data_IF_119295606838
#
_entry.id   IF_119295606838
#
_cell.length_a   1.000
_cell.length_b   1.000
_cell.length_c   1.000
_cell.angle_alpha   90.00
_cell.angle_beta   90.00
_cell.angle_gamma   90.00
#
_symmetry.space_group_name_H-M   'P 1'
#
loop_
_entity.id
_entity.type
_entity.pdbx_description
1 polymer ?
#
# COMPACT_ATOMS: atom_id res chain seq x y z
N UNK A 1 -19.45 6.36 12.54
CA UNK A 1 -18.47 5.12 13.03
C UNK A 1 -18.06 4.18 11.77
N UNK A 2 -19.25 4.14 11.11
CA UNK A 2 -18.72 2.93 9.79
C UNK A 2 -18.51 3.13 8.71
N UNK A 3 -18.54 4.19 8.25
CA UNK A 3 -18.23 4.55 6.67
C UNK A 3 -16.47 4.62 6.68
N UNK A 4 -16.26 5.70 7.93
CA UNK A 4 -13.90 5.76 8.07
C UNK A 4 -14.11 4.57 8.49
N UNK A 5 -14.59 3.28 9.29
CA UNK A 5 -14.13 1.68 9.52
C UNK A 5 -13.99 1.19 8.05
N UNK A 6 -15.75 1.34 7.16
CA UNK A 6 -15.04 0.60 5.92
C UNK A 6 -14.08 1.12 4.88
N UNK A 7 -13.90 2.56 5.27
CA UNK A 7 -12.97 3.06 4.19
C UNK A 7 -11.33 2.67 4.93
N UNK A 8 -11.31 2.72 6.05
CA UNK A 8 -9.83 1.61 6.87
C UNK A 8 -9.97 0.48 6.43
N UNK A 9 -11.07 -0.45 6.13
CA UNK A 9 -10.48 -1.39 5.87
C UNK A 9 -10.34 -1.86 4.12
N UNK A 10 -10.84 -1.02 3.71
CA UNK A 10 -11.05 -0.95 1.71
C UNK A 10 -9.52 -0.81 1.87
N UNK A 11 -8.90 0.14 2.21
CA UNK A 11 -7.48 0.89 2.11
C UNK A 11 -6.99 -0.29 2.65
N UNK A 12 -6.74 -1.41 3.57
CA UNK A 12 -5.75 -2.27 3.79
C UNK A 12 -5.91 -3.01 2.44
N UNK A 13 -7.32 -3.65 2.34
CA UNK A 13 -7.35 -4.83 1.40
C UNK A 13 -6.70 -3.93 -0.23
N UNK A 14 -7.19 -2.70 -0.25
CA UNK A 14 -6.19 -2.21 -1.68
C UNK A 14 -4.23 -2.43 -1.51
N UNK A 15 -4.10 -2.17 -0.05
CA UNK A 15 -2.69 -1.61 -0.11
C UNK A 15 -2.16 -3.65 -0.27
N UNK A 16 -2.63 -4.63 0.36
CA UNK A 16 -2.73 -5.85 0.09
C UNK A 16 -2.38 -6.39 -1.04
N UNK A 17 -3.71 -6.09 -1.90
CA UNK A 17 -3.87 -6.26 -3.36
C UNK A 17 -2.56 -5.95 -4.18
N UNK A 18 -2.05 -4.16 -3.87
CA UNK A 18 -1.15 -3.57 -4.75
C UNK A 18 0.22 -4.88 -4.28
N UNK A 19 0.26 -5.23 -3.40
CA UNK A 19 1.65 -5.74 -2.60
C UNK A 19 1.90 -6.73 -3.32
N UNK A 20 0.43 -7.84 -3.10
CA UNK A 20 0.78 -9.26 -4.09
C UNK A 20 0.49 -8.82 -5.81
N UNK A 21 0.12 -8.42 -6.40
CA UNK A 21 0.46 -7.80 -7.83
C UNK A 21 1.55 -7.77 -8.07
N UNK A 22 2.37 -6.83 -7.19
CA UNK A 22 3.98 -6.52 -7.32
C UNK A 22 4.65 -7.66 -7.28
N UNK A 23 4.26 -8.40 -6.15
CA UNK A 23 5.53 -9.75 -5.45
C UNK A 23 5.21 -10.44 -6.69
N UNK A 24 3.69 -10.48 -7.39
CA UNK A 24 3.58 -11.65 -8.46
C UNK A 24 4.56 -11.30 -9.66
N UNK A 25 4.56 -9.97 -9.84
CA UNK A 25 4.79 -9.27 -11.76
C UNK A 25 6.65 -9.98 -11.29
N UNK A 26 6.93 -9.30 -10.00
CA UNK A 26 8.34 -9.05 -9.75
C UNK A 26 9.45 -10.96 -9.70
N UNK A 27 8.44 -11.97 -9.34
CA UNK A 27 8.74 -13.20 -9.31
C UNK A 27 8.33 -13.72 -10.95
N UNK A 28 7.18 -13.71 -11.70
CA UNK A 28 7.10 -13.82 -12.92
C UNK A 28 8.27 -13.72 -13.97
N UNK A 29 9.02 -11.81 -13.56
CA UNK A 29 10.09 -11.18 -14.20
C UNK A 29 11.44 -12.46 -14.05
N UNK A 30 11.60 -12.93 -13.06
CA UNK A 30 12.59 -14.10 -12.45
C UNK A 30 12.87 -15.12 -13.29
N UNK A 31 11.87 -15.67 -13.14
CA UNK A 31 11.45 -17.19 -14.30
C UNK A 31 10.53 -17.02 -15.26
N UNK A 32 10.85 -16.06 -16.42
CA UNK A 32 10.09 -16.21 -17.83
C UNK A 32 10.67 -17.48 -18.71
N UNK A 33 9.77 -18.46 -18.69
CA UNK A 33 9.46 -19.36 -19.19
C UNK A 33 9.67 -19.26 -21.43
N UNK A 34 10.79 -20.12 -21.32
CA UNK A 34 11.57 -19.70 -22.56
C UNK A 34 10.78 -19.67 -23.91
N UNK A 35 9.90 -20.96 -23.53
CA UNK A 35 8.56 -21.28 -24.14
C UNK A 35 7.45 -20.29 -24.48
N UNK A 36 7.40 -19.31 -23.23
CA UNK A 36 6.41 -18.35 -23.97
C UNK A 36 6.24 -17.57 -25.10
N UNK A 37 5.82 -17.89 -26.13
CA UNK A 37 5.61 -16.70 -27.27
C UNK A 37 5.09 -15.31 -27.05
N UNK A 38 4.31 -15.50 -26.11
CA UNK A 38 3.47 -14.09 -25.34
C UNK A 38 4.18 -13.35 -24.31
N UNK A 39 5.52 -14.27 -23.93
CA UNK A 39 6.30 -13.40 -23.23
C UNK A 39 7.50 -12.19 -23.78
N UNK A 40 7.33 -12.28 -25.13
CA UNK A 40 8.25 -11.51 -25.88
C UNK A 40 7.49 -10.08 -26.00
N UNK A 41 6.19 -10.12 -25.41
CA UNK A 41 5.13 -8.99 -25.52
C UNK A 41 5.07 -8.34 -24.28
N UNK A 42 6.14 -8.91 -22.95
CA UNK A 42 5.70 -8.50 -21.27
C UNK A 42 6.41 -7.18 -21.30
N UNK A 43 5.74 -6.08 -21.08
CA UNK A 43 6.31 -4.59 -20.72
C UNK A 43 5.62 -4.60 -19.54
N UNK A 44 6.75 -4.63 -18.51
CA UNK A 44 6.66 -4.36 -17.17
C UNK A 44 5.71 -2.96 -16.38
N UNK A 45 6.41 -1.60 -17.19
CA UNK A 45 6.36 -0.65 -16.92
C UNK A 45 4.50 0.05 -16.94
N UNK A 46 3.99 -0.35 -18.25
CA UNK A 46 2.76 -0.11 -18.23
C UNK A 46 1.78 -1.16 -17.62
N UNK A 47 2.57 -2.15 -16.59
CA UNK A 47 1.59 -3.16 -15.84
C UNK A 47 1.66 -2.38 -14.57
N UNK A 48 2.94 -2.00 -13.87
CA UNK A 48 2.98 -1.25 -12.72
C UNK A 48 2.65 -0.09 -12.38
N UNK A 49 2.49 0.77 -13.98
CA UNK A 49 1.36 1.81 -13.59
C UNK A 49 0.17 1.75 -13.09
N UNK A 50 -0.74 0.52 -14.05
CA UNK A 50 -2.25 -0.09 -13.68
C UNK A 50 -2.10 0.15 -12.70
N UNK A 51 -1.24 -0.73 -11.90
CA UNK A 51 -0.94 -1.34 -10.48
C UNK A 51 -1.09 -0.08 -9.69
N UNK A 52 -0.48 0.49 -10.10
CA UNK A 52 -0.39 2.04 -8.67
C UNK A 52 -1.57 2.59 -8.71
N UNK A 53 -2.12 3.03 -10.37
CA UNK A 53 -3.31 3.31 -10.19
C UNK A 53 -4.41 2.70 -9.65
N UNK A 54 -4.95 1.21 -9.67
CA UNK A 54 -5.99 0.99 -9.27
C UNK A 54 -5.76 0.13 -7.58
N UNK A 55 -4.65 0.27 -7.29
CA UNK A 55 -4.37 -0.53 -6.14
C UNK A 55 -3.79 0.87 -5.19
N UNK A 56 -2.42 1.00 -4.86
CA UNK A 56 -1.94 1.81 -3.87
C UNK A 56 -2.30 3.23 -3.58
N UNK A 57 -3.28 4.20 -5.09
CA UNK A 57 -3.23 5.22 -5.34
C UNK A 57 -5.26 5.01 -4.30
N UNK A 58 -5.56 4.33 -4.87
CA UNK A 58 -6.84 4.62 -4.35
C UNK A 58 -7.09 4.08 -2.57
N UNK A 59 -5.75 3.01 -2.30
CA UNK A 59 -5.85 2.61 -1.24
C UNK A 59 -5.19 3.87 -0.49
N UNK A 60 -4.44 4.90 -0.53
CA UNK A 60 -3.71 5.87 -0.01
C UNK A 60 -5.08 7.17 0.31
N UNK A 61 -5.56 7.26 -0.68
CA UNK A 61 -6.76 8.12 -0.49
C UNK A 61 -8.19 7.86 0.42
N UNK A 62 -8.03 6.18 0.54
CA UNK A 62 -8.96 6.10 1.70
C UNK A 62 -8.80 6.14 3.07
N UNK A 63 -7.40 5.72 2.80
CA UNK A 63 -6.39 6.13 4.35
C UNK A 63 -6.53 7.25 4.66
N UNK A 64 -6.12 8.33 3.89
CA UNK A 64 -6.69 9.68 4.18
C UNK A 64 -8.07 10.15 4.64
N UNK A 65 -8.74 9.90 3.90
CA UNK A 65 -10.32 9.67 4.14
C UNK A 65 -10.51 9.11 5.47
N UNK A 66 -10.36 8.07 5.84
CA UNK A 66 -10.47 7.62 6.86
C UNK A 66 -10.23 8.27 8.01
N UNK A 67 -8.54 8.54 8.02
CA UNK A 67 -8.16 9.76 8.95
C UNK A 67 -8.72 11.16 9.18
N UNK A 68 -9.01 11.91 7.98
CA UNK A 68 -9.70 13.11 8.07
C UNK A 68 -11.34 12.66 8.93
N UNK A 69 -11.73 11.96 8.38
CA UNK A 69 -12.90 11.56 9.54
C UNK A 69 -12.61 11.34 10.99
N UNK A 70 -11.51 10.53 11.27
CA UNK A 70 -11.75 10.04 12.57
C UNK A 70 -10.97 11.01 13.43
N UNK A 71 -9.83 12.00 12.61
CA UNK A 71 -8.81 13.06 13.71
C UNK A 71 -9.76 13.45 14.79
N UNK A 72 -11.46 14.45 14.24
CA UNK A 72 -11.65 15.13 15.05
C UNK A 72 -12.12 14.14 16.61
N UNK A 73 -12.36 12.94 16.46
CA UNK A 73 -12.74 12.32 17.96
C UNK A 73 -11.75 11.09 18.36
N UNK A 74 -10.84 11.04 17.33
CA UNK A 74 -9.51 9.81 17.44
C UNK A 74 -10.29 8.81 17.62
N UNK A 75 -10.01 7.73 16.73
CA UNK A 75 -10.07 6.20 16.46
C UNK A 75 -8.94 5.13 16.72
N UNK A 76 -8.55 4.80 17.85
CA UNK A 76 -7.48 3.51 17.77
C UNK A 76 -7.58 2.09 17.15
N UNK A 77 -9.10 1.75 16.41
CA UNK A 77 -8.94 0.85 15.44
C UNK A 77 -8.91 1.19 14.61
N UNK A 78 -8.91 2.29 13.51
CA UNK A 78 -8.86 2.98 12.42
C UNK A 78 -7.70 3.55 12.43
N UNK A 79 -6.73 3.98 13.31
CA UNK A 79 -5.38 4.11 13.25
C UNK A 79 -4.62 2.83 13.16
N UNK A 80 -5.03 1.91 13.95
CA UNK A 80 -4.45 0.53 13.82
C UNK A 80 -4.33 0.10 12.09
N UNK A 81 -5.50 0.09 11.71
CA UNK A 81 -5.91 -0.30 10.20
C UNK A 81 -4.65 0.12 9.55
N UNK A 82 -4.97 2.12 9.38
CA UNK A 82 -3.86 2.68 8.42
C UNK A 82 -2.57 1.94 8.51
N UNK A 83 -2.15 1.70 9.96
CA UNK A 83 -0.32 1.46 10.18
C UNK A 83 -0.41 0.01 9.52
N UNK A 84 -1.58 -0.89 9.80
CA UNK A 84 -1.03 -2.20 8.96
C UNK A 84 -1.18 -2.28 7.58
N UNK A 85 -1.98 -1.32 7.31
CA UNK A 85 -1.95 -1.03 5.34
C UNK A 85 -0.45 -0.46 4.98
N UNK A 86 0.41 0.73 5.66
CA UNK A 86 1.53 0.97 5.81
C UNK A 86 2.63 -0.12 5.76
N UNK A 87 2.54 -1.04 7.19
CA UNK A 87 2.94 -2.35 7.02
C UNK A 87 3.55 -3.37 6.09
N UNK A 88 1.46 -3.23 5.33
CA UNK A 88 1.65 -4.41 4.60
C UNK A 88 2.11 -4.07 3.54
N UNK A 89 2.37 -2.87 2.72
CA UNK A 89 3.45 -2.44 1.64
C UNK A 89 4.29 -1.74 1.39
N UNK A 90 5.10 -1.37 3.16
CA UNK A 90 6.73 -1.98 3.50
C UNK A 90 6.92 -3.19 3.12
N UNK A 91 6.21 -4.41 3.74
CA UNK A 91 6.57 -5.34 3.53
C UNK A 91 6.86 -6.25 2.09
N UNK A 92 5.45 -5.74 1.32
CA UNK A 92 5.66 -6.21 -0.25
C UNK A 92 6.57 -5.68 -0.81
N UNK A 93 7.02 -4.20 -0.93
CA UNK A 93 8.24 -3.58 -1.77
C UNK A 93 9.36 -3.90 -1.13
N UNK A 94 9.84 -4.12 -0.16
CA UNK A 94 10.50 -5.02 0.41
C UNK A 94 10.78 -6.68 -0.21
N UNK A 95 10.28 -7.52 -0.15
CA UNK A 95 10.26 -8.80 -1.13
C UNK A 95 10.39 -8.30 -2.05
N UNK A 96 9.79 -7.36 -3.24
CA UNK A 96 9.94 -7.75 -4.28
C UNK A 96 11.49 -7.15 -4.65
N UNK A 97 11.95 -5.52 -3.93
CA UNK A 97 13.10 -4.92 -3.74
C UNK A 97 14.21 -6.09 -3.52
N UNK A 98 14.32 -7.13 -3.12
CA UNK A 98 15.10 -8.45 -2.44
C UNK A 98 14.78 -9.11 -4.08
N UNK A 99 14.28 -9.40 -5.03
CA UNK A 99 14.08 -10.24 -5.87
C UNK A 99 14.92 -9.01 -7.20
N UNK A 100 14.78 -7.84 -7.42
CA UNK A 100 15.28 -7.02 -8.19
C UNK A 100 16.81 -7.70 -8.84
N UNK A 101 17.50 -8.06 -7.88
CA UNK A 101 18.79 -8.82 -8.35
C UNK A 101 18.73 -9.96 -9.52
N UNK A 102 17.87 -10.40 -9.16
CA UNK A 102 17.13 -11.66 -9.85
C UNK A 102 17.45 -11.93 -11.23
N UNK A 103 16.45 -10.55 -11.78
CA UNK A 103 15.87 -10.59 -13.13
C UNK A 103 16.86 -10.12 -14.57
N UNK A 104 16.33 -11.05 -15.17
CA UNK A 104 16.97 -10.62 -16.16
C UNK A 104 17.48 -8.81 -17.13
N UNK A 105 18.33 -8.63 -16.98
CA UNK A 105 18.90 -6.95 -17.42
C UNK A 105 17.54 -6.95 -18.85
N UNK A 106 17.42 -7.45 -19.15
CA UNK A 106 16.44 -6.91 -20.48
C UNK A 106 15.14 -6.75 -20.09
N UNK A 107 14.80 -6.66 -18.97
CA UNK A 107 13.30 -6.60 -18.32
C UNK A 107 13.43 -5.42 -17.13
N UNK A 108 14.61 -5.05 -16.94
CA UNK A 108 14.94 -4.08 -15.67
C UNK A 108 14.54 -2.92 -16.14
N UNK A 109 13.22 -2.17 -16.30
CA UNK A 109 13.39 -1.08 -16.41
C UNK A 109 13.42 -0.11 -14.92
N UNK A 110 13.28 1.15 -15.71
CA UNK A 110 13.30 2.22 -14.21
C UNK A 110 12.42 2.16 -13.25
N UNK A 111 11.03 1.72 -13.79
CA UNK A 111 9.87 1.30 -13.14
C UNK A 111 10.29 0.07 -12.18
N UNK A 112 10.77 -0.93 -12.58
CA UNK A 112 10.66 -2.12 -11.27
C UNK A 112 12.15 -1.60 -10.92
N UNK A 113 13.25 -0.99 -10.96
CA UNK A 113 14.11 -0.23 -9.84
C UNK A 113 13.66 0.60 -9.12
N UNK A 114 13.20 1.50 -9.51
CA UNK A 114 12.50 2.26 -8.33
C UNK A 114 11.38 2.57 -8.02
N UNK A 115 9.67 1.80 -8.42
CA UNK A 115 8.57 1.88 -7.83
C UNK A 115 9.33 1.17 -6.51
N UNK A 116 9.78 0.27 -6.07
CA UNK A 116 9.55 -0.65 -4.64
C UNK A 116 10.26 0.45 -4.04
N UNK A 117 11.39 0.49 -4.18
CA UNK A 117 12.15 2.07 -3.17
C UNK A 117 11.22 3.52 -2.58
N UNK A 118 10.60 3.50 -4.52
CA UNK A 118 9.64 5.04 -3.81
C UNK A 118 8.36 4.26 -2.44
N UNK A 119 7.59 3.05 -2.72
CA UNK A 119 6.48 2.55 -2.33
C UNK A 119 7.42 2.19 -0.48
N UNK A 120 8.10 1.81 -0.19
CA UNK A 120 8.77 1.53 0.85
C UNK A 120 9.00 2.94 1.54
N UNK A 121 9.52 3.93 0.90
CA UNK A 121 9.26 5.19 1.72
C UNK A 121 8.59 6.05 1.72
N UNK A 122 7.23 5.75 1.18
CA UNK A 122 5.76 6.14 1.30
C UNK A 122 5.09 5.57 2.12
N UNK A 123 5.62 4.15 2.59
CA UNK A 123 5.02 3.88 3.75
C UNK A 123 5.33 4.52 4.63
N UNK A 124 6.51 5.03 4.91
CA UNK A 124 6.65 5.54 6.38
C UNK A 124 5.34 7.00 6.97
N UNK A 125 4.96 7.35 6.03
CA UNK A 125 3.98 9.16 5.79
C UNK A 125 2.65 8.03 6.38
N UNK A 126 2.65 6.96 5.44
CA UNK A 126 0.86 6.15 5.78
C UNK A 126 0.79 5.63 7.41
N UNK A 127 2.12 5.06 7.63
CA UNK A 127 2.37 4.71 9.22
C UNK A 127 2.09 5.88 9.75
N UNK A 128 3.03 6.71 10.00
CA UNK A 128 3.04 7.81 10.93
C UNK A 128 1.53 8.73 10.62
N UNK A 129 0.50 8.95 9.99
CA UNK A 129 -0.81 9.29 9.80
C UNK A 129 -1.86 8.29 10.98
N UNK A 130 -1.24 7.06 10.20
CA UNK A 130 -2.11 6.27 11.33
C UNK A 130 -1.68 6.00 12.87
N UNK A 131 -0.45 6.28 13.13
CA UNK A 131 0.35 6.63 14.52
C UNK A 131 -0.51 8.29 15.10
N UNK A 132 -0.30 9.14 14.47
CA UNK A 132 -1.00 10.26 14.79
C UNK A 132 -2.78 9.79 15.26
N UNK A 133 -3.37 9.37 14.20
CA UNK A 133 -4.91 9.10 14.34
C UNK A 133 -4.90 8.30 15.80
N UNK A 134 -3.99 7.19 15.92
CA UNK A 134 -4.13 6.25 17.44
C UNK A 134 -3.41 6.86 18.52
N UNK A 135 -2.96 8.25 18.76
CA UNK A 135 -2.70 9.14 19.46
C UNK A 135 -3.72 10.21 19.91
N UNK A 136 -4.26 9.91 19.15
CA UNK A 136 -5.92 11.34 19.21
C UNK A 136 -6.95 10.54 20.23
N UNK A 137 -6.54 11.31 21.30
CA UNK A 137 -7.47 10.88 22.56
C UNK A 137 -8.66 11.68 22.28
N UNK A 138 -9.64 11.24 22.85
CA UNK A 138 -11.53 11.79 22.57
C UNK A 138 -10.69 12.51 24.20
N UNK A 139 -10.97 14.15 23.80
CA UNK A 139 -11.91 15.10 24.79
C UNK A 139 -13.30 14.63 25.12
N UNK A 140 -13.10 13.97 25.93
CA UNK A 140 -14.66 13.11 26.87
C UNK A 140 -15.55 14.74 27.09
N UNK A 141 -16.90 15.00 26.88
CA UNK A 141 -17.40 16.03 27.51
C UNK A 141 -17.64 15.75 28.04
N UNK A 142 -17.60 16.54 29.44
CA UNK A 142 -17.96 16.78 30.77
C UNK A 142 -19.06 15.97 30.79
N UNK A 143 -19.26 14.84 31.54
CA UNK A 143 -20.94 14.90 31.70
C UNK A 143 -21.58 15.90 32.69
N UNK A 144 -22.55 16.55 31.89
CA UNK A 144 -23.17 17.32 32.45
C UNK A 144 -24.13 16.89 33.25
N UNK A 145 -24.05 16.54 34.51
CA UNK A 145 -25.17 15.94 35.00
C UNK A 145 -25.79 17.52 35.76
N UNK A 146 -26.81 17.42 35.23
CA UNK A 146 -28.37 18.26 35.46
C UNK A 146 -29.16 17.20 35.89
#
# INVERSE_FOLDING_TARGET
MALEKWAAIASIGLFAMFSGEMISIYYFMTNIPADFEFATAFEANPKILQFISIGVAPASILAGLSFLMSRRYGSRPNGLMIIGGGIIMLVGMAICYSVVDQIPEQYITDSVRYVPILFMVLSAPVMIVGFVLFKIKKKRPKKEYF
#
